data_IF_950648100960
#
_entry.id   IF_950648100960
#
_cell.length_a   1.000
_cell.length_b   1.000
_cell.length_c   1.000
_cell.angle_alpha   90.00
_cell.angle_beta   90.00
_cell.angle_gamma   90.00
#
_symmetry.space_group_name_H-M   'P 1'
#
loop_
_entity.id
_entity.type
_entity.pdbx_description
1 polymer ?
#
# COMPACT_ATOMS: atom_id res chain seq x y z
N UNK A 1 -8.03 -14.59 9.26
CA UNK A 1 -8.48 -13.37 10.36
C UNK A 1 -7.87 -12.52 9.63
N UNK A 2 -8.02 -10.91 10.19
CA UNK A 2 -7.62 -9.44 9.24
C UNK A 2 -6.72 -8.96 10.15
N UNK A 3 -5.37 -9.02 9.53
CA UNK A 3 -4.36 -7.76 10.41
C UNK A 3 -4.91 -6.42 10.07
N UNK A 4 -5.24 -5.66 11.21
CA UNK A 4 -5.51 -4.36 11.03
C UNK A 4 -4.11 -3.17 11.73
N UNK A 5 -4.08 -2.01 11.25
CA UNK A 5 -3.32 -1.16 11.59
C UNK A 5 -4.40 0.28 11.69
N UNK A 6 -4.29 1.34 12.04
CA UNK A 6 -4.74 2.35 12.37
C UNK A 6 -3.87 3.22 13.09
N UNK A 7 -3.71 4.28 12.30
CA UNK A 7 -3.14 5.94 12.55
C UNK A 7 -4.30 6.23 14.36
N UNK A 8 -3.58 6.13 15.34
CA UNK A 8 -4.05 6.40 16.20
C UNK A 8 -3.84 8.25 16.99
N UNK A 9 -2.66 8.53 16.83
CA UNK A 9 -2.41 10.19 16.76
C UNK A 9 -1.31 10.58 16.02
N UNK A 10 -1.43 12.06 15.67
CA UNK A 10 -0.69 12.82 14.57
C UNK A 10 0.39 13.61 15.54
N UNK A 11 1.74 13.73 15.86
CA UNK A 11 2.40 14.84 16.96
C UNK A 11 2.79 16.23 15.82
N UNK A 12 2.49 17.45 15.60
CA UNK A 12 2.92 18.28 14.97
C UNK A 12 4.52 18.81 15.69
N UNK A 13 5.34 19.33 14.84
CA UNK A 13 6.96 19.78 15.28
C UNK A 13 6.48 21.05 16.37
N UNK A 14 5.18 21.64 16.62
CA UNK A 14 4.84 22.76 17.45
C UNK A 14 4.51 21.88 18.56
N UNK A 15 4.39 20.47 18.86
CA UNK A 15 4.03 19.68 20.01
C UNK A 15 2.55 19.49 19.69
N UNK A 16 1.88 20.13 19.19
CA UNK A 16 0.41 19.80 19.19
C UNK A 16 -0.34 18.38 19.07
N UNK A 17 -0.71 18.22 19.28
CA UNK A 17 -0.94 16.48 19.40
C UNK A 17 -2.61 16.64 19.06
N UNK A 18 -2.88 15.14 17.98
CA UNK A 18 -4.12 14.98 17.37
C UNK A 18 -4.47 13.25 17.36
N UNK A 19 -5.71 13.40 18.27
CA UNK A 19 -6.24 11.87 18.27
C UNK A 19 -7.12 11.53 17.13
N UNK A 20 -7.10 10.10 16.64
CA UNK A 20 -7.90 9.78 15.48
C UNK A 20 -8.59 9.10 15.70
N UNK A 21 -9.78 9.15 15.33
CA UNK A 21 -11.19 8.19 15.53
C UNK A 21 -10.42 7.02 14.27
N UNK A 22 -10.29 5.84 15.33
CA UNK A 22 -10.39 4.93 14.39
C UNK A 22 -11.03 3.74 13.51
N UNK A 23 -12.08 4.30 12.96
CA UNK A 23 -12.92 4.80 12.13
C UNK A 23 -13.81 6.33 11.69
N UNK A 24 -13.83 6.33 10.12
CA UNK A 24 -14.31 7.30 9.47
C UNK A 24 -13.54 8.02 8.64
N UNK A 25 -13.65 9.28 8.49
CA UNK A 25 -13.01 10.26 7.16
C UNK A 25 -12.34 10.98 8.09
N UNK A 26 -10.85 11.16 8.15
CA UNK A 26 -9.91 12.43 8.97
C UNK A 26 -9.96 13.40 7.82
N UNK A 27 -10.38 14.59 7.55
CA UNK A 27 -10.01 15.61 6.84
C UNK A 27 -9.24 16.71 7.35
N UNK A 28 -7.82 16.65 7.09
CA UNK A 28 -6.92 17.56 6.89
C UNK A 28 -6.72 18.92 6.31
N UNK A 29 -7.90 20.39 7.00
CA UNK A 29 -8.20 21.29 6.09
C UNK A 29 -6.87 22.53 6.82
N UNK A 30 -6.88 23.54 5.71
CA UNK A 30 -5.91 24.78 6.24
C UNK A 30 -5.86 25.31 5.14
N UNK A 31 -5.27 26.64 5.14
CA UNK A 31 -4.81 27.82 3.83
C UNK A 31 -3.50 27.02 3.14
N UNK A 32 -3.37 27.53 1.91
CA UNK A 32 -2.14 27.58 1.26
C UNK A 32 -1.19 27.90 1.86
N UNK A 33 -0.20 26.93 1.79
CA UNK A 33 1.22 26.53 2.42
C UNK A 33 1.03 26.52 3.86
N UNK A 34 -0.22 25.71 4.05
CA UNK A 34 0.36 25.30 5.58
C UNK A 34 1.07 24.35 6.09
N UNK A 35 1.22 23.28 4.83
CA UNK A 35 1.94 22.09 5.48
C UNK A 35 0.90 20.97 5.48
N UNK A 36 -0.05 21.32 4.79
CA UNK A 36 -1.42 20.03 4.79
C UNK A 36 -0.39 18.74 3.89
N UNK A 37 0.18 18.94 2.49
CA UNK A 37 0.54 17.67 1.63
C UNK A 37 2.15 17.30 2.65
N UNK A 38 2.43 18.31 2.84
CA UNK A 38 3.67 18.02 3.69
C UNK A 38 3.81 16.96 5.23
N UNK A 39 2.61 17.28 5.42
CA UNK A 39 1.72 16.19 6.49
C UNK A 39 1.55 14.71 6.12
N UNK A 40 0.87 14.49 5.28
CA UNK A 40 0.59 13.36 4.58
C UNK A 40 2.00 12.44 4.00
N UNK A 41 3.21 13.28 3.59
CA UNK A 41 4.09 12.82 2.98
C UNK A 41 4.85 12.66 4.05
N UNK A 42 5.04 13.30 5.65
CA UNK A 42 5.79 13.11 6.66
C UNK A 42 5.22 11.92 7.56
N UNK A 43 3.37 11.27 7.49
CA UNK A 43 3.26 10.51 7.43
C UNK A 43 3.02 8.60 7.08
N UNK A 44 3.96 9.10 5.62
CA UNK A 44 4.08 8.27 4.65
C UNK A 44 5.66 7.67 5.06
N UNK A 45 6.37 8.53 5.42
CA UNK A 45 7.92 9.08 5.61
C UNK A 45 7.68 7.60 6.66
N UNK A 46 7.09 8.06 8.11
CA UNK A 46 7.32 7.42 9.22
C UNK A 46 6.25 6.05 9.10
N UNK A 47 5.71 5.53 8.44
CA UNK A 47 5.22 4.05 8.25
C UNK A 47 5.92 3.34 7.68
N UNK A 48 7.33 4.18 7.11
CA UNK A 48 8.11 3.47 5.82
C UNK A 48 9.33 3.28 6.98
N UNK A 49 9.40 4.02 7.64
CA UNK A 49 11.07 3.99 8.20
C UNK A 49 10.53 4.84 9.74
N UNK A 50 10.87 3.76 10.66
CA UNK A 50 11.27 4.60 12.52
C UNK A 50 11.76 6.18 12.26
N UNK A 51 12.75 5.83 11.54
CA UNK A 51 13.83 6.67 11.52
C UNK A 51 13.83 8.17 10.77
N UNK A 52 12.51 8.28 10.02
CA UNK A 52 12.22 9.40 9.36
C UNK A 52 11.98 10.86 10.26
N UNK A 53 12.71 11.52 9.54
CA UNK A 53 12.24 12.97 10.32
C UNK A 53 11.40 13.94 9.22
N UNK A 54 10.06 14.43 9.82
CA UNK A 54 9.31 15.25 9.05
C UNK A 54 9.59 16.47 9.27
N UNK A 55 9.13 17.02 8.05
CA UNK A 55 9.30 18.54 8.16
C UNK A 55 8.23 19.43 9.19
N UNK A 56 7.18 19.00 8.86
CA UNK A 56 6.16 19.46 10.27
C UNK A 56 5.59 18.74 10.57
N UNK A 57 5.78 17.22 10.80
CA UNK A 57 5.41 16.30 12.14
C UNK A 57 6.63 16.23 13.11
N UNK A 58 6.30 15.62 13.90
CA UNK A 58 7.65 15.17 14.86
C UNK A 58 7.40 13.51 14.64
N UNK A 59 6.11 12.72 14.90
CA UNK A 59 5.76 11.67 15.04
C UNK A 59 4.63 10.89 14.74
N UNK A 60 4.12 9.98 14.41
CA UNK A 60 2.86 9.69 14.42
C UNK A 60 3.06 8.45 15.88
N UNK A 61 1.28 7.80 16.41
CA UNK A 61 1.19 6.45 16.60
C UNK A 61 0.25 5.55 16.10
N UNK A 62 0.65 4.34 16.34
CA UNK A 62 0.11 3.23 15.52
C UNK A 62 -0.52 2.28 16.43
N UNK A 63 -2.09 1.95 16.22
CA UNK A 63 -2.63 0.81 16.68
C UNK A 63 -2.85 -0.27 15.84
N UNK A 64 -2.15 -1.33 16.40
CA UNK A 64 -1.56 -2.57 15.45
C UNK A 64 -2.48 -3.69 16.40
N UNK A 65 -2.97 -4.58 15.42
CA UNK A 65 -3.19 -5.81 15.92
C UNK A 65 -2.38 -6.91 16.43
N UNK A 66 -2.42 -6.70 17.99
CA UNK A 66 -1.99 -8.06 18.41
C UNK A 66 -1.64 -9.86 17.31
N UNK A 67 0.04 -9.46 17.23
CA UNK A 67 0.08 -11.08 16.49
C UNK A 67 0.49 -11.69 17.78
N UNK A 68 -0.50 -13.09 17.74
CA UNK A 68 0.20 -14.04 18.46
C UNK A 68 1.41 -15.36 17.88
N UNK A 69 1.14 -14.96 17.06
CA UNK A 69 2.79 -15.75 16.09
C UNK A 69 2.91 -15.65 14.58
N UNK A 70 3.77 -16.14 14.12
CA UNK A 70 3.68 -16.48 12.33
C UNK A 70 3.08 -16.48 11.55
N UNK A 71 2.13 -17.57 12.04
CA UNK A 71 0.83 -18.27 10.96
C UNK A 71 -0.50 -17.33 11.16
N UNK A 72 -0.11 -16.51 11.97
CA UNK A 72 -1.89 -15.37 11.21
C UNK A 72 -1.28 -14.70 10.23
N UNK A 73 -0.11 -13.88 10.42
CA UNK A 73 0.48 -13.19 9.06
C UNK A 73 0.74 -13.76 8.14
N UNK A 74 1.10 -15.44 8.14
CA UNK A 74 1.04 -16.51 6.56
C UNK A 74 -0.29 -16.49 6.24
N UNK A 75 -1.19 -17.08 7.00
CA UNK A 75 -2.51 -16.92 6.65
C UNK A 75 -2.78 -15.66 5.80
N UNK A 76 -2.52 -14.50 6.16
CA UNK A 76 -2.60 -12.99 5.60
C UNK A 76 -2.08 -12.78 4.40
N UNK A 77 -0.86 -13.10 4.24
CA UNK A 77 -0.07 -12.99 3.37
C UNK A 77 -0.61 -13.98 1.71
N UNK A 78 -0.93 -15.12 2.38
CA UNK A 78 -1.30 -16.37 1.14
C UNK A 78 -2.59 -15.86 0.98
N UNK A 79 -3.70 -14.72 1.74
CA UNK A 79 -4.96 -14.62 0.95
C UNK A 79 -4.78 -13.27 0.28
N UNK A 80 -3.45 -12.92 0.44
CA UNK A 80 -3.45 -10.89 0.09
C UNK A 80 -1.83 -10.68 -0.86
N UNK A 81 -1.18 -11.81 -1.09
CA UNK A 81 0.30 -11.48 -1.63
C UNK A 81 0.51 -12.74 -2.86
N UNK A 82 1.06 -12.57 -3.68
CA UNK A 82 1.41 -13.71 -4.38
C UNK A 82 2.63 -14.33 -4.12
N UNK A 83 2.34 -15.72 -3.55
CA UNK A 83 2.98 -16.95 -3.19
C UNK A 83 4.69 -17.04 -4.43
N UNK A 84 5.86 -16.76 -3.44
CA UNK A 84 6.97 -16.86 -4.68
C UNK A 84 7.19 -18.34 -4.44
N UNK A 85 7.67 -19.53 -5.26
CA UNK A 85 7.95 -20.34 -5.77
C UNK A 85 9.06 -21.06 -4.48
N UNK A 86 9.19 -21.91 -3.54
CA UNK A 86 9.89 -22.05 -2.30
C UNK A 86 11.09 -22.31 -2.89
N UNK A 87 12.28 -21.57 -2.83
CA UNK A 87 13.62 -21.78 -2.99
C UNK A 87 14.38 -22.95 -1.63
N UNK A 88 15.07 -24.20 -2.05
CA UNK A 88 15.76 -24.99 -0.97
C UNK A 88 16.43 -24.65 -0.16
N UNK A 89 16.46 -24.20 1.34
CA UNK A 89 16.54 -24.12 2.41
C UNK A 89 16.03 -22.00 2.67
N UNK A 90 15.10 -21.48 1.29
CA UNK A 90 14.94 -20.68 2.02
C UNK A 90 12.92 -19.76 2.68
N UNK A 91 13.33 -19.22 3.47
CA UNK A 91 12.13 -19.33 3.66
C UNK A 91 10.59 -19.23 2.90
N UNK A 92 9.67 -19.31 3.04
CA UNK A 92 8.35 -19.33 2.44
C UNK A 92 8.34 -17.49 2.08
N UNK A 93 8.17 -16.81 0.68
CA UNK A 93 8.24 -14.99 0.48
C UNK A 93 6.76 -15.24 0.03
N UNK A 94 6.47 -13.84 0.01
CA UNK A 94 5.14 -13.40 -0.42
C UNK A 94 5.30 -11.79 -1.17
N UNK A 95 5.25 -11.83 -2.60
CA UNK A 95 5.46 -10.73 -3.25
C UNK A 95 3.92 -9.91 -2.65
N UNK A 96 3.94 -8.56 -2.36
CA UNK A 96 2.98 -7.50 -2.43
C UNK A 96 2.68 -7.39 -4.09
N UNK A 97 1.39 -7.44 -4.17
CA UNK A 97 0.35 -6.84 -5.05
C UNK A 97 0.10 -5.22 -5.16
N UNK A 98 0.54 -4.51 -3.90
CA UNK A 98 -0.01 -3.00 -3.76
C UNK A 98 1.23 -2.07 -4.31
N UNK A 99 2.33 -2.46 -4.12
CA UNK A 99 3.62 -2.18 -3.82
C UNK A 99 5.01 -2.28 -4.78
N UNK A 100 4.54 -2.45 -5.95
CA UNK A 100 5.78 -2.57 -7.23
C UNK A 100 6.41 -4.33 -6.83
N UNK A 101 6.06 -5.27 -6.72
CA UNK A 101 7.22 -6.29 -6.46
C UNK A 101 7.69 -6.55 -5.14
N UNK A 102 7.73 -5.96 -4.36
CA UNK A 102 7.94 -5.58 -2.92
C UNK A 102 7.92 -7.29 -1.96
N UNK A 103 8.85 -8.07 -1.81
CA UNK A 103 8.90 -9.00 -1.65
C UNK A 103 9.32 -9.34 0.06
N UNK A 104 8.43 -10.12 1.17
CA UNK A 104 9.08 -10.19 2.69
C UNK A 104 8.27 -11.74 2.91
N UNK A 105 9.02 -12.41 3.86
CA UNK A 105 8.80 -13.87 4.76
C UNK A 105 7.61 -13.45 5.83
N UNK A 106 6.96 -13.93 6.16
CA UNK A 106 5.87 -14.13 7.09
C UNK A 106 6.58 -13.95 8.80
N UNK A 107 8.05 -14.17 8.54
CA UNK A 107 8.34 -13.48 9.82
C UNK A 107 9.07 -12.04 10.25
N UNK A 108 9.63 -11.94 8.98
CA UNK A 108 9.70 -10.12 8.77
C UNK A 108 8.68 -9.56 8.82
N UNK A 109 7.55 -9.85 8.01
CA UNK A 109 6.42 -9.11 8.30
C UNK A 109 5.86 -9.20 9.63
N UNK A 110 5.65 -10.34 10.47
CA UNK A 110 5.26 -10.78 12.20
C UNK A 110 6.33 -9.56 12.87
N UNK A 111 7.20 -9.62 12.70
CA UNK A 111 8.62 -9.11 13.58
C UNK A 111 8.03 -7.00 13.54
N UNK A 112 7.93 -6.55 11.79
CA UNK A 112 7.36 -5.29 12.02
C UNK A 112 6.42 -4.92 12.47
N UNK A 113 5.38 -5.83 12.49
CA UNK A 113 3.88 -5.66 12.94
C UNK A 113 4.35 -5.82 15.06
N UNK A 114 5.26 -6.19 15.63
CA UNK A 114 5.43 -6.80 16.54
C UNK A 114 5.77 -5.43 17.29
N UNK A 115 7.39 -5.56 17.01
CA UNK A 115 8.85 -4.72 18.04
C UNK A 115 8.45 -3.21 16.97
N UNK A 116 8.08 -2.83 16.34
CA UNK A 116 8.17 -1.22 15.53
C UNK A 116 6.90 -0.90 16.31
N UNK A 117 6.92 0.06 16.91
CA UNK A 117 5.15 0.55 17.43
C UNK A 117 4.69 1.22 16.82
N UNK A 118 5.26 2.35 16.05
CA UNK A 118 5.03 3.32 15.03
C UNK A 118 5.37 3.54 13.94
N UNK A 119 6.06 2.45 13.26
CA UNK A 119 6.40 2.11 11.65
C UNK A 119 5.37 0.75 11.52
N UNK A 120 5.68 0.77 10.10
CA UNK A 120 5.22 -0.62 9.44
C UNK A 120 6.08 -1.37 8.86
N UNK A 121 7.61 -0.41 7.95
CA UNK A 121 8.38 -1.05 7.28
C UNK A 121 8.39 -2.22 6.46
N UNK A 122 9.10 -3.28 6.67
CA UNK A 122 8.64 -4.13 5.68
C UNK A 122 7.00 -4.86 4.86
N UNK A 123 6.20 -5.05 6.59
CA UNK A 123 4.76 -5.04 6.19
C UNK A 123 4.09 -3.82 5.59
N UNK A 124 4.54 -2.07 5.66
CA UNK A 124 3.57 -1.37 4.51
C UNK A 124 3.51 -2.24 3.77
N UNK A 125 4.21 -2.58 2.73
CA UNK A 125 4.27 -2.89 1.46
C UNK A 125 2.43 -4.28 1.05
N UNK A 126 2.21 -4.40 2.15
CA UNK A 126 1.11 -5.85 2.20
C UNK A 126 -0.46 -4.88 2.72
N UNK A 127 -0.34 -3.44 3.05
CA UNK A 127 -1.34 -3.10 3.63
C UNK A 127 -2.21 -1.54 2.26
N UNK A 128 -3.28 -1.71 2.05
CA UNK A 128 -3.73 -1.18 0.78
C UNK A 128 -3.57 0.79 1.43
N UNK A 129 -3.11 1.01 0.47
CA UNK A 129 -3.12 2.64 0.62
C UNK A 129 -3.13 3.88 -1.12
N UNK A 130 -4.01 4.79 -0.55
CA UNK A 130 -4.04 5.65 -1.40
C UNK A 130 -3.47 6.77 -1.17
N UNK A 131 -2.48 7.28 -1.57
CA UNK A 131 -1.83 8.75 -1.67
C UNK A 131 -1.78 9.46 -2.09
N UNK A 132 -2.87 10.88 -1.98
CA UNK A 132 -2.90 11.91 -3.38
C UNK A 132 -2.54 13.43 -3.25
N UNK A 133 -1.48 13.99 -2.58
CA UNK A 133 -1.93 15.22 -3.77
C UNK A 133 -0.36 15.98 -4.44
N UNK A 134 0.27 14.85 -4.80
CA UNK A 134 1.37 15.24 -5.33
C UNK A 134 2.12 14.15 -5.86
N UNK A 135 2.13 12.96 -5.41
CA UNK A 135 2.79 11.78 -5.49
C UNK A 135 2.13 10.77 -6.83
N UNK A 136 1.60 11.53 -7.53
CA UNK A 136 1.06 11.17 -8.80
C UNK A 136 1.77 11.76 -9.87
N UNK A 137 2.46 12.83 -9.68
CA UNK A 137 3.38 13.45 -10.86
C UNK A 137 4.14 12.29 -11.78
N UNK A 138 5.20 12.14 -10.79
CA UNK A 138 6.33 10.67 -11.08
C UNK A 138 5.04 9.31 -11.10
N UNK A 139 3.76 8.80 -11.00
CA UNK A 139 3.21 7.60 -11.01
C UNK A 139 2.00 8.07 -12.00
N UNK A 140 1.66 9.56 -12.78
CA UNK A 140 0.77 9.54 -13.77
C UNK A 140 1.77 9.99 -14.92
N UNK A 141 3.05 10.29 -14.86
CA UNK A 141 3.50 10.83 -16.17
C UNK A 141 4.11 9.59 -16.73
N UNK A 142 4.44 8.34 -16.43
CA UNK A 142 3.64 7.39 -16.81
C UNK A 142 2.31 6.85 -16.77
N UNK A 143 1.85 6.73 -18.37
CA UNK A 143 0.34 6.00 -18.42
C UNK A 143 -0.32 4.93 -17.32
N UNK A 144 -1.37 4.58 -17.30
CA UNK A 144 -1.84 4.03 -16.67
C UNK A 144 -1.66 2.19 -16.54
N UNK A 145 0.09 1.91 -17.29
CA UNK A 145 0.68 1.39 -16.62
C UNK A 145 1.19 0.62 -18.44
N UNK A 146 2.52 0.90 -18.92
CA UNK A 146 2.65 -0.01 -20.13
C UNK A 146 3.21 -1.07 -18.98
N UNK A 147 2.91 -2.55 -19.32
CA UNK A 147 3.12 -3.62 -19.18
C UNK A 147 4.26 -3.93 -19.81
N UNK A 148 5.74 -4.11 -19.29
CA UNK A 148 6.87 -4.22 -20.14
C UNK A 148 7.10 -5.56 -20.02
N UNK A 149 7.30 -6.31 -21.58
CA UNK A 149 7.46 -7.72 -22.08
C UNK A 149 8.20 -8.34 -20.92
N UNK A 150 9.29 -7.48 -20.57
CA UNK A 150 10.23 -8.04 -19.74
C UNK A 150 10.39 -7.30 -17.50
N UNK A 151 9.19 -6.84 -17.48
CA UNK A 151 8.66 -6.42 -16.48
C UNK A 151 8.50 -7.94 -15.14
N UNK A 152 8.50 -7.16 -13.99
CA UNK A 152 7.74 -8.13 -13.09
C UNK A 152 6.74 -9.06 -13.45
N UNK A 153 6.90 -10.40 -13.72
CA UNK A 153 5.81 -10.88 -14.36
C UNK A 153 4.69 -10.99 -13.16
N UNK A 154 4.81 -10.99 -11.64
CA UNK A 154 4.01 -11.09 -10.69
C UNK A 154 3.62 -9.64 -10.34
N UNK A 155 3.86 -8.16 -11.23
CA UNK A 155 3.17 -7.20 -11.17
C UNK A 155 1.50 -7.22 -11.43
N UNK A 156 0.54 -6.19 -10.93
CA UNK A 156 -0.76 -6.34 -10.92
C UNK A 156 -1.16 -6.32 -12.44
N UNK A 157 -0.89 -5.40 -13.39
CA UNK A 157 -0.98 -5.50 -14.73
C UNK A 157 -0.70 -6.93 -15.36
N UNK A 158 0.39 -7.36 -15.40
CA UNK A 158 0.45 -8.61 -15.81
C UNK A 158 -0.25 -9.57 -15.76
N UNK A 159 -0.88 -9.79 -14.10
CA UNK A 159 -1.85 -10.74 -13.36
C UNK A 159 -3.04 -10.46 -14.84
N UNK A 160 -3.22 -9.36 -14.69
CA UNK A 160 -4.77 -8.57 -15.00
C UNK A 160 -4.89 -8.85 -16.97
N UNK A 161 -3.51 -8.78 -16.97
CA UNK A 161 -3.54 -9.47 -18.62
C UNK A 161 -3.39 -11.10 -18.57
N UNK A 162 -2.97 -11.74 -18.27
CA UNK A 162 -3.10 -13.01 -18.29
C UNK A 162 -4.66 -13.82 -17.40
N UNK A 163 -5.38 -13.37 -16.53
CA UNK A 163 -6.67 -13.69 -16.01
C UNK A 163 -8.07 -12.78 -16.64
N UNK A 164 -8.33 -13.40 -17.51
CA UNK A 164 -9.26 -12.44 -17.73
C UNK A 164 -10.92 -12.88 -17.53
N UNK A 165 -11.10 -13.49 -16.56
CA UNK A 165 -12.08 -13.36 -15.50
C UNK A 165 -11.92 -12.06 -14.54
N UNK A 166 -10.60 -11.55 -13.80
CA UNK A 166 -10.40 -10.91 -13.29
C UNK A 166 -10.34 -9.58 -14.10
N UNK A 167 -10.49 -9.45 -15.50
CA UNK A 167 -10.10 -8.50 -15.97
C UNK A 167 -11.92 -8.02 -16.17
N UNK A 168 -12.98 -9.20 -16.40
CA UNK A 168 -14.38 -8.88 -16.39
C UNK A 168 -14.48 -8.09 -15.41
N UNK A 169 -14.29 -8.68 -14.02
CA UNK A 169 -14.63 -8.01 -12.63
C UNK A 169 -14.72 -6.82 -12.49
N UNK A 170 -12.98 -6.45 -12.89
CA UNK A 170 -12.73 -5.07 -13.18
C UNK A 170 -13.46 -4.29 -13.76
N UNK A 171 -13.48 -4.74 -14.78
CA UNK A 171 -14.19 -3.87 -15.94
C UNK A 171 -15.51 -3.45 -15.51
N UNK A 172 -16.29 -4.44 -14.98
CA UNK A 172 -17.99 -4.19 -14.43
C UNK A 172 -17.52 -3.54 -13.38
N UNK A 173 -16.68 -3.48 -12.10
CA UNK A 173 -16.83 -2.57 -11.51
C UNK A 173 -16.08 -0.73 -11.86
N UNK A 174 -15.36 -0.55 -13.22
CA UNK A 174 -15.15 0.64 -13.25
C UNK A 174 -16.31 0.47 -13.68
N UNK A 175 -17.34 0.18 -14.86
CA UNK A 175 -18.43 0.62 -15.17
C UNK A 175 -19.64 1.34 -14.15
N UNK A 176 -19.33 0.10 -12.86
CA UNK A 176 -20.07 0.62 -12.08
C UNK A 176 -20.08 1.98 -11.15
N UNK A 177 -18.84 2.63 -11.38
CA UNK A 177 -18.25 3.99 -10.79
C UNK A 177 -18.52 4.96 -11.64
N UNK A 178 -17.75 4.42 -13.05
CA UNK A 178 -17.51 5.37 -14.27
C UNK A 178 -18.32 5.29 -15.10
N UNK A 179 -19.37 4.58 -15.28
CA UNK A 179 -20.41 4.35 -15.96
C UNK A 179 -19.50 4.39 -18.08
N UNK A 180 -18.16 3.61 -17.24
CA UNK A 180 -17.11 3.16 -18.66
C UNK A 180 -16.72 1.92 -18.52
N UNK A 181 -16.34 1.30 -19.61
CA UNK A 181 -15.55 -0.32 -19.72
C UNK A 181 -14.48 0.22 -19.29
N UNK A 182 -13.47 -0.79 -18.86
CA UNK A 182 -12.02 -1.06 -18.56
C UNK A 182 -11.77 -1.73 -20.26
N UNK A 183 -10.87 -1.53 -20.75
CA UNK A 183 -10.37 -2.32 -21.62
C UNK A 183 -8.44 -2.48 -22.09
N UNK A 184 -8.20 -3.41 -21.85
CA UNK A 184 -7.07 -3.82 -22.14
C UNK A 184 -6.43 -3.86 -23.48
N UNK A 185 -5.37 -2.62 -24.01
CA UNK A 185 -4.79 -2.79 -25.21
C UNK A 185 -3.85 -3.41 -25.23
N UNK A 186 -4.32 -4.98 -25.29
CA UNK A 186 -3.43 -6.24 -25.39
C UNK A 186 -1.81 -5.85 -26.23
N UNK A 187 -2.17 -5.32 -27.43
CA UNK A 187 -1.08 -4.92 -28.81
C UNK A 187 0.01 -4.45 -27.61
N UNK A 188 -0.62 -2.74 -27.77
CA UNK A 188 0.60 -1.56 -27.34
C UNK A 188 0.68 -2.20 -25.87
N UNK A 189 0.06 -2.94 -24.29
CA UNK A 189 0.29 -2.99 -23.56
C UNK A 189 0.14 -2.10 -22.35
N UNK A 190 -1.60 -1.45 -22.70
CA UNK A 190 -1.70 -0.58 -22.29
C UNK A 190 -3.14 -0.02 -21.32
N UNK A 191 -3.33 0.72 -20.67
CA UNK A 191 -4.81 0.11 -20.02
C UNK A 191 -5.34 1.44 -20.43
N UNK A 192 -6.62 1.18 -20.68
CA UNK A 192 -8.12 2.37 -21.49
C UNK A 192 -9.00 2.27 -20.71
N UNK A 193 -9.64 3.36 -19.97
CA UNK A 193 -11.30 3.57 -20.46
C UNK A 193 -12.14 4.02 -21.42
N UNK A 194 -13.01 3.46 -21.41
CA UNK A 194 -13.80 3.82 -22.65
C UNK A 194 -15.23 3.51 -22.87
#
# INVERSE_FOLDING_TARGET
>A
MALRVNLSTMTSNSGDKVELQPWGVTCIVGGNNAGKSQALRDIDAFLRNPDASGVVMRGITLDKSSISGTGEVEEYLASNALRVPPQPGSPQLYTSLMSGGASADATSVARALSTEPDSLVEAWHFFYRHLTAGSLAIWSSQGAGHVSMRGDMNSPLHQLFRDGDLEEELSKLAYKVFEENLTLDRVNMDVRLR
#
